data_IF_709986042043
#
_entry.id   IF_709986042043
#
_cell.length_a   1.000
_cell.length_b   1.000
_cell.length_c   1.000
_cell.angle_alpha   90.00
_cell.angle_beta   90.00
_cell.angle_gamma   90.00
#
_symmetry.space_group_name_H-M   'P 1'
#
loop_
_entity.id
_entity.type
_entity.pdbx_description
1 polymer ?
#
# COMPACT_ATOMS: atom_id res chain seq x y z
N UNK A 1 12.04 -26.71 -31.35
CA UNK A 1 11.35 -25.83 -29.83
C UNK A 1 12.08 -24.40 -30.29
N UNK A 2 10.80 -23.58 -30.37
CA UNK A 2 11.18 -22.29 -30.47
C UNK A 2 11.14 -22.03 -28.79
N UNK A 3 12.92 -21.61 -28.42
CA UNK A 3 13.21 -20.91 -27.23
C UNK A 3 12.72 -19.86 -26.90
N UNK A 4 12.39 -19.27 -26.30
CA UNK A 4 11.74 -17.76 -25.57
C UNK A 4 12.80 -17.29 -25.77
N UNK A 5 12.99 -15.95 -25.79
CA UNK A 5 14.37 -15.32 -25.39
C UNK A 5 15.19 -15.51 -24.25
N UNK A 6 16.35 -15.32 -24.14
CA UNK A 6 16.94 -15.85 -22.88
C UNK A 6 16.24 -14.88 -21.58
N UNK A 7 15.84 -15.61 -20.70
CA UNK A 7 15.07 -14.41 -19.36
C UNK A 7 16.55 -13.99 -19.40
N UNK A 8 16.40 -12.51 -19.16
CA UNK A 8 17.55 -11.52 -18.78
C UNK A 8 16.45 -11.68 -17.57
N UNK A 9 16.55 -12.14 -16.14
CA UNK A 9 16.24 -11.93 -14.44
C UNK A 9 16.82 -11.07 -14.16
N UNK A 10 16.50 -9.87 -14.10
CA UNK A 10 17.47 -9.29 -13.17
C UNK A 10 16.67 -8.52 -12.66
N UNK A 11 17.03 -8.79 -10.77
CA UNK A 11 16.81 -8.95 -9.82
C UNK A 11 16.37 -7.57 -9.48
N UNK A 12 14.97 -6.97 -9.37
CA UNK A 12 14.27 -6.21 -8.94
C UNK A 12 13.52 -5.81 -8.21
N UNK A 13 13.66 -4.97 -7.25
CA UNK A 13 12.55 -4.93 -5.97
C UNK A 13 11.78 -3.47 -6.23
N UNK A 14 10.86 -3.40 -5.84
CA UNK A 14 9.62 -2.04 -6.12
C UNK A 14 9.09 -1.68 -4.93
N UNK A 15 9.19 -0.29 -4.69
CA UNK A 15 9.59 -0.02 -3.17
C UNK A 15 8.29 0.93 -3.60
N UNK A 16 7.08 0.93 -2.62
CA UNK A 16 5.75 1.88 -2.72
C UNK A 16 5.17 2.78 -1.45
N UNK A 17 5.25 3.53 -1.34
CA UNK A 17 4.83 4.86 -0.51
C UNK A 17 3.55 5.67 -0.64
N UNK A 18 2.82 5.34 0.11
CA UNK A 18 1.19 5.99 -0.13
C UNK A 18 0.88 7.11 0.92
N UNK A 19 0.37 8.37 0.23
CA UNK A 19 0.25 9.53 1.04
C UNK A 19 -1.28 10.21 0.13
N UNK A 20 -2.45 9.79 0.67
CA UNK A 20 -3.52 10.28 0.43
C UNK A 20 -3.60 11.33 0.47
N UNK A 21 -3.97 12.35 -0.62
CA UNK A 21 -4.24 13.72 -0.87
C UNK A 21 -3.23 14.82 -0.88
N UNK A 22 -1.56 14.15 -1.10
CA UNK A 22 -0.69 14.68 -1.32
C UNK A 22 -0.78 14.35 -2.95
N UNK A 23 0.18 15.79 -3.76
CA UNK A 23 0.32 16.11 -4.82
C UNK A 23 1.43 15.22 -5.38
N UNK A 24 1.18 14.90 -6.66
CA UNK A 24 2.58 14.40 -7.62
C UNK A 24 3.91 14.67 -6.82
N UNK A 25 3.78 16.03 -6.92
CA UNK A 25 5.35 17.22 -6.43
C UNK A 25 5.92 16.52 -5.32
N UNK A 26 4.40 17.53 -4.18
CA UNK A 26 4.78 16.51 -3.28
C UNK A 26 5.42 14.87 -2.49
N UNK A 27 4.61 14.19 -3.33
CA UNK A 27 4.91 12.50 -3.46
C UNK A 27 6.96 12.36 -3.98
N UNK A 28 7.02 13.17 -4.76
CA UNK A 28 8.32 13.09 -5.45
C UNK A 28 9.28 13.64 -4.39
N UNK A 29 9.16 15.04 -4.13
CA UNK A 29 10.26 15.81 -2.99
C UNK A 29 10.46 15.44 -1.64
N UNK A 30 8.82 14.75 -1.23
CA UNK A 30 9.32 14.43 -0.33
C UNK A 30 9.35 13.08 0.70
N UNK A 31 8.85 12.12 -0.60
CA UNK A 31 9.10 11.21 -0.29
C UNK A 31 10.32 10.14 -1.88
N UNK A 32 10.22 10.66 -2.58
CA UNK A 32 10.89 9.87 -3.66
C UNK A 32 11.76 10.14 -3.16
N UNK A 33 12.59 11.50 -3.16
CA UNK A 33 13.94 12.04 -3.58
C UNK A 33 14.65 11.76 -2.15
N UNK A 34 14.28 11.65 -1.24
CA UNK A 34 14.67 11.16 0.47
C UNK A 34 15.01 9.49 -0.28
N UNK A 35 14.24 8.77 -0.27
CA UNK A 35 14.42 7.24 -0.77
C UNK A 35 15.60 7.12 -1.47
N UNK A 36 15.44 7.70 -3.11
CA UNK A 36 16.45 7.72 -3.71
C UNK A 36 17.41 7.72 -3.63
N UNK A 37 17.75 9.07 -2.53
CA UNK A 37 19.19 9.44 -2.29
C UNK A 37 19.88 8.10 -1.25
N UNK A 38 18.86 7.16 -0.39
CA UNK A 38 19.50 6.37 0.17
C UNK A 38 20.02 5.19 -0.26
N UNK A 39 18.84 5.00 -1.42
CA UNK A 39 19.14 3.73 -2.59
C UNK A 39 20.07 3.82 -3.01
N UNK A 40 20.38 5.14 -3.84
CA UNK A 40 21.74 5.47 -4.20
C UNK A 40 22.99 4.56 -3.59
N UNK A 41 23.11 4.08 -2.67
CA UNK A 41 24.03 4.03 -1.88
C UNK A 41 24.34 2.41 -1.95
N UNK A 42 23.31 1.67 -2.37
CA UNK A 42 23.00 0.05 -2.45
C UNK A 42 24.01 -0.82 -3.21
N UNK A 43 24.28 -1.39 -2.58
CA UNK A 43 25.60 -2.49 -3.31
C UNK A 43 24.62 -2.66 -4.60
N UNK A 44 25.78 -2.79 -5.53
CA UNK A 44 25.08 -3.71 -6.76
C UNK A 44 23.77 -2.90 -7.67
N UNK A 45 23.09 -1.74 -6.85
CA UNK A 45 22.15 -1.03 -7.84
C UNK A 45 22.84 -0.56 -9.13
N UNK A 46 21.99 -1.35 -10.24
CA UNK A 46 22.34 -0.78 -11.57
C UNK A 46 21.65 0.53 -12.20
N UNK A 47 20.50 0.24 -11.52
CA UNK A 47 19.35 1.88 -12.72
C UNK A 47 18.09 1.75 -10.99
N UNK A 48 17.67 3.05 -10.78
CA UNK A 48 16.42 3.79 -10.09
C UNK A 48 15.28 4.56 -11.33
N UNK A 49 14.25 3.83 -11.06
CA UNK A 49 12.97 4.32 -11.80
C UNK A 49 12.32 4.31 -10.90
N UNK A 50 11.69 6.09 -10.86
CA UNK A 50 10.83 6.23 -9.62
C UNK A 50 9.34 7.36 -10.68
N UNK A 51 8.58 7.02 -9.81
CA UNK A 51 6.84 7.57 -10.53
C UNK A 51 6.26 7.70 -9.23
N UNK A 52 6.01 8.98 -9.49
CA UNK A 52 5.05 9.79 -8.43
C UNK A 52 3.46 10.38 -9.06
N UNK A 53 2.66 9.81 -8.58
CA UNK A 53 1.46 10.04 -8.63
C UNK A 53 0.91 10.69 -7.40
N UNK A 54 -0.75 11.16 -8.20
CA UNK A 54 -1.68 11.57 -6.28
C UNK A 54 -1.66 10.90 -5.34
N UNK A 55 -0.96 11.07 -4.27
CA UNK A 55 -1.06 10.04 -3.47
C UNK A 55 -0.22 8.82 -3.26
N UNK A 56 0.93 8.99 -4.62
CA UNK A 56 1.49 7.27 -4.40
C UNK A 56 3.11 7.57 -5.15
N UNK A 57 3.65 6.80 -4.26
CA UNK A 57 4.80 6.40 -5.18
C UNK A 57 5.63 5.55 -5.00
N UNK A 58 5.80 5.04 -6.41
CA UNK A 58 6.74 3.87 -6.65
C UNK A 58 8.36 4.03 -7.32
N UNK A 59 9.16 3.26 -6.56
CA UNK A 59 10.41 3.03 -6.90
C UNK A 59 10.49 1.88 -7.29
N UNK A 60 11.42 1.64 -8.38
CA UNK A 60 12.03 0.33 -9.07
C UNK A 60 13.12 0.22 -8.82
N UNK A 61 14.14 -0.23 -8.19
CA UNK A 61 15.07 -0.75 -7.78
C UNK A 61 15.56 -1.91 -8.96
N UNK A 62 16.49 -1.72 -9.72
CA UNK A 62 17.22 -2.61 -10.39
C UNK A 62 18.97 -2.85 -10.09
N UNK A 63 18.72 -4.06 -9.65
CA UNK A 63 20.18 -4.80 -9.31
C UNK A 63 20.63 -5.66 -10.63
N UNK A 64 22.58 -5.94 -10.29
CA UNK A 64 22.88 -6.47 -11.14
C UNK A 64 22.52 -7.98 -11.14
N UNK A 65 22.75 -8.50 -12.23
CA UNK A 65 22.09 -10.08 -12.62
C UNK A 65 22.90 -10.97 -11.71
N UNK A 66 23.86 -11.12 -11.04
CA UNK A 66 24.70 -11.61 -10.27
C UNK A 66 24.20 -11.71 -8.57
N UNK A 67 23.49 -10.43 -8.55
CA UNK A 67 22.77 -10.16 -7.15
C UNK A 67 21.93 -10.97 -6.18
N UNK A 68 22.17 -11.54 -5.23
CA UNK A 68 21.35 -12.31 -4.54
C UNK A 68 20.01 -11.25 -4.00
N UNK A 69 18.87 -11.91 -4.75
CA UNK A 69 17.41 -10.66 -4.42
C UNK A 69 16.97 -10.77 -2.91
N UNK A 70 17.41 -12.11 -2.02
CA UNK A 70 17.26 -11.51 -0.73
C UNK A 70 18.17 -10.50 0.03
N UNK A 71 19.62 -10.61 -0.50
CA UNK A 71 20.33 -9.81 0.00
C UNK A 71 19.89 -8.57 -0.44
N UNK A 72 19.49 -8.43 -1.66
CA UNK A 72 19.19 -7.15 -1.79
C UNK A 72 18.01 -6.37 -1.13
N UNK A 73 17.19 -7.13 -0.84
CA UNK A 73 15.72 -6.99 -0.31
C UNK A 73 16.14 -6.30 1.62
N UNK A 74 17.16 -7.28 2.03
CA UNK A 74 17.35 -6.99 2.98
C UNK A 74 18.38 -5.66 3.20
N UNK A 75 18.92 -5.13 2.56
CA UNK A 75 19.42 -3.95 2.41
C UNK A 75 18.52 -2.48 2.09
N UNK A 76 17.52 -2.67 0.96
CA UNK A 76 16.31 -1.96 0.60
C UNK A 76 15.61 -1.48 2.36
N UNK A 77 15.20 -2.98 2.98
CA UNK A 77 14.41 -2.90 3.76
C UNK A 77 15.60 -1.69 5.27
N UNK A 78 16.66 -2.05 5.18
CA UNK A 78 17.70 -1.66 6.27
C UNK A 78 17.41 0.21 5.72
N UNK A 79 17.76 0.10 4.42
CA UNK A 79 17.54 1.63 3.77
C UNK A 79 15.92 2.29 4.09
N UNK A 80 14.95 1.41 3.70
CA UNK A 80 13.81 1.90 4.31
C UNK A 80 14.31 2.48 5.89
N UNK A 81 14.51 1.30 6.80
CA UNK A 81 14.33 1.92 8.31
C UNK A 81 15.37 3.10 8.29
N UNK A 82 16.08 3.36 8.08
CA UNK A 82 16.99 4.70 8.21
C UNK A 82 16.50 5.74 7.89
N UNK A 83 15.61 5.76 6.41
CA UNK A 83 15.19 6.88 5.92
C UNK A 83 13.71 7.33 6.79
N UNK A 84 13.39 6.28 7.78
CA UNK A 84 11.85 6.59 7.86
C UNK A 84 11.66 8.11 9.27
N UNK A 85 13.36 8.55 9.29
CA UNK A 85 13.17 9.30 9.96
C UNK A 85 12.82 11.22 9.23
N UNK A 86 13.36 10.89 8.28
CA UNK A 86 13.28 11.92 7.21
C UNK A 86 12.07 11.92 6.15
N UNK A 87 11.49 11.08 6.33
CA UNK A 87 9.92 10.93 5.79
C UNK A 87 9.33 11.56 6.27
N UNK A 88 7.48 12.40 5.82
CA UNK A 88 6.72 13.22 6.47
C UNK A 88 6.11 12.21 8.13
N UNK A 89 5.88 12.48 8.99
CA UNK A 89 4.73 11.88 9.70
C UNK A 89 3.37 11.66 9.59
N UNK A 90 3.18 12.56 8.49
CA UNK A 90 1.63 12.17 8.23
C UNK A 90 1.22 11.04 7.11
N UNK A 91 2.23 9.99 6.88
CA UNK A 91 2.57 8.89 6.37
C UNK A 91 1.71 7.94 6.84
N UNK A 92 0.41 7.34 6.81
CA UNK A 92 -0.35 6.69 7.40
C UNK A 92 0.38 4.95 7.62
N UNK A 93 1.32 4.47 6.98
CA UNK A 93 2.51 3.36 7.02
C UNK A 93 3.41 3.91 6.76
N UNK A 94 4.87 3.25 6.69
CA UNK A 94 5.74 3.07 6.62
C UNK A 94 5.98 2.45 4.64
N UNK A 95 6.93 2.87 4.23
CA UNK A 95 6.87 2.09 2.53
C UNK A 95 7.46 1.10 2.93
N UNK A 96 6.66 0.21 1.75
CA UNK A 96 6.66 -1.10 1.69
C UNK A 96 7.15 -1.39 0.34
N UNK A 97 7.95 -3.02 0.43
CA UNK A 97 8.53 -3.43 -0.29
C UNK A 97 8.29 -4.69 -0.90
N UNK A 98 8.51 -4.58 -2.44
CA UNK A 98 8.57 -6.15 -2.97
C UNK A 98 8.95 -6.23 -4.43
N UNK A 99 10.16 -8.04 -3.65
CA UNK A 99 10.03 -8.28 -5.31
C UNK A 99 9.44 -8.44 -6.29
N UNK A 100 9.99 -7.82 -7.52
CA UNK A 100 9.31 -7.75 -8.80
C UNK A 100 10.41 -8.52 -10.05
N UNK A 101 9.40 -9.68 -10.84
CA UNK A 101 10.19 -9.62 -11.92
C UNK A 101 9.49 -8.81 -13.08
N UNK A 102 10.38 -8.02 -13.72
CA UNK A 102 10.04 -7.36 -14.46
C UNK A 102 9.38 -8.10 -16.16
N UNK A 103 9.49 -9.55 -15.88
CA UNK A 103 9.31 -10.16 -16.70
C UNK A 103 7.99 -11.38 -16.51
N UNK A 104 7.85 -11.19 -15.33
CA UNK A 104 6.38 -11.90 -14.98
C UNK A 104 5.29 -10.76 -15.54
N UNK A 105 4.72 -11.28 -17.32
CA UNK A 105 3.51 -11.05 -17.16
C UNK A 105 2.55 -11.97 -16.32
N UNK A 106 1.16 -11.57 -16.74
CA UNK A 106 0.28 -12.28 -16.01
C UNK A 106 -0.21 -13.17 -17.18
N UNK A 107 -0.35 -14.63 -16.11
CA UNK A 107 -0.57 -15.63 -17.33
C UNK A 107 -2.06 -15.81 -17.72
N UNK A 108 -2.50 -15.35 -16.47
CA UNK A 108 -4.08 -15.55 -16.73
C UNK A 108 -5.02 -14.07 -16.02
N UNK A 109 -5.46 -13.90 -16.68
CA UNK A 109 -6.92 -12.73 -16.28
C UNK A 109 -7.64 -12.98 -16.23
N UNK A 110 -8.87 -12.99 -14.94
CA UNK A 110 -10.09 -13.41 -14.88
C UNK A 110 -10.96 -12.14 -14.51
N UNK A 111 -11.95 -11.87 -15.38
CA UNK A 111 -12.47 -10.91 -15.58
C UNK A 111 -13.89 -11.35 -13.97
N UNK A 112 -14.64 -10.62 -13.18
CA UNK A 112 -15.62 -10.82 -12.15
C UNK A 112 -16.58 -9.93 -12.28
N UNK A 113 -17.54 -10.54 -13.24
CA UNK A 113 -18.94 -9.50 -12.41
C UNK A 113 -20.00 -9.67 -12.53
N UNK A 114 -21.31 -8.97 -11.35
CA UNK A 114 -21.85 -9.71 -10.77
C UNK A 114 -23.19 -8.44 -11.69
N UNK A 115 -24.14 -8.77 -11.47
CA UNK A 115 -25.77 -7.77 -12.08
C UNK A 115 -26.21 -7.37 -10.88
N UNK A 116 -26.30 -8.34 -10.14
CA UNK A 116 -26.93 -8.29 -8.85
C UNK A 116 -26.12 -7.56 -7.62
N UNK A 117 -24.95 -7.86 -7.71
CA UNK A 117 -24.12 -7.64 -5.98
C UNK A 117 -23.51 -6.24 -6.51
N UNK A 118 -23.79 -5.54 -5.23
CA UNK A 118 -22.99 -4.33 -5.47
C UNK A 118 -21.18 -4.24 -5.57
N UNK A 119 -20.78 -3.29 -5.97
CA UNK A 119 -19.20 -3.86 -6.55
C UNK A 119 -18.49 -3.82 -4.91
N UNK A 120 -18.57 -3.13 -3.70
CA UNK A 120 -18.16 -3.32 -2.59
C UNK A 120 -18.24 -5.15 -1.96
N UNK A 121 -19.32 -5.67 -1.86
CA UNK A 121 -20.00 -6.57 -1.91
C UNK A 121 -19.08 -7.66 -2.86
N UNK A 122 -18.75 -7.59 -3.74
CA UNK A 122 -18.64 -8.20 -4.51
C UNK A 122 -16.39 -8.47 -4.52
N UNK A 123 -15.89 -7.48 -4.25
CA UNK A 123 -14.77 -6.84 -3.43
C UNK A 123 -14.42 -7.79 -2.32
N UNK A 124 -15.33 -7.66 -1.31
CA UNK A 124 -15.47 -8.44 -0.21
C UNK A 124 -15.36 -10.34 -0.63
N UNK A 125 -15.81 -10.50 -1.30
CA UNK A 125 -16.15 -12.25 -1.82
C UNK A 125 -14.85 -12.53 -2.16
N UNK A 126 -14.44 -11.22 -3.28
CA UNK A 126 -13.15 -11.81 -4.13
C UNK A 126 -11.73 -12.06 -3.19
N UNK A 127 -11.72 -11.22 -1.66
CA UNK A 127 -10.91 -10.93 -1.06
C UNK A 127 -11.04 -12.09 -0.14
N UNK A 128 -12.11 -12.62 0.42
CA UNK A 128 -12.18 -13.21 1.31
C UNK A 128 -12.48 -15.08 1.15
N UNK A 129 -12.86 -15.44 -0.70
CA UNK A 129 -13.16 -16.67 -0.92
C UNK A 129 -12.20 -16.79 -2.30
N UNK A 130 -12.55 -15.81 -3.41
CA UNK A 130 -11.93 -16.51 -4.65
C UNK A 130 -10.25 -15.92 -4.20
N UNK A 131 -9.85 -15.51 -3.87
CA UNK A 131 -7.98 -15.23 -3.69
C UNK A 131 -7.49 -16.27 -2.70
N UNK A 132 -8.08 -16.46 -1.38
CA UNK A 132 -7.58 -17.74 -0.59
C UNK A 132 -7.79 -18.43 -1.69
N UNK A 133 -8.71 -19.35 -2.55
CA UNK A 133 -8.99 -20.63 -3.13
C UNK A 133 -8.09 -20.41 -4.27
N UNK A 134 -8.14 -19.61 -4.59
CA UNK A 134 -6.82 -19.49 -5.95
C UNK A 134 -5.49 -19.85 -5.52
N UNK A 135 -4.61 -19.38 -4.29
CA UNK A 135 -3.47 -19.15 -3.37
C UNK A 135 -3.03 -20.95 -3.01
N UNK A 136 -4.21 -21.29 -2.67
CA UNK A 136 -3.83 -22.98 -2.98
C UNK A 136 -3.66 -23.61 -4.18
N UNK A 137 -4.13 -23.36 -4.91
CA UNK A 137 -3.67 -23.63 -6.17
C UNK A 137 -1.90 -23.82 -6.68
N UNK A 138 -1.48 -25.53 -6.71
CA UNK A 138 -0.08 -25.84 -7.01
C UNK A 138 -0.06 -24.79 -8.49
N UNK A 139 1.52 -24.35 -8.01
CA UNK A 139 1.96 -23.18 -9.16
C UNK A 139 1.36 -21.97 -9.20
N UNK A 140 0.56 -21.59 -8.46
CA UNK A 140 0.33 -19.92 -8.53
C UNK A 140 1.27 -19.29 -7.97
N UNK A 141 1.68 -18.46 -8.02
CA UNK A 141 3.05 -17.68 -7.12
C UNK A 141 2.43 -16.57 -6.74
N UNK A 142 1.63 -15.90 -7.46
CA UNK A 142 1.40 -14.26 -6.67
C UNK A 142 -0.48 -14.61 -7.50
N UNK A 143 -1.43 -13.26 -7.03
CA UNK A 143 -2.84 -13.24 -7.41
C UNK A 143 -2.74 -11.60 -7.32
N UNK A 144 -2.75 -11.01 -8.36
CA UNK A 144 -3.57 -9.50 -8.20
C UNK A 144 -4.77 -9.09 -8.30
N UNK A 145 -5.36 -8.55 -8.05
CA UNK A 145 -6.72 -7.75 -7.80
C UNK A 145 -6.79 -6.48 -8.35
N UNK A 146 -7.24 -6.64 -9.41
CA UNK A 146 -6.99 -5.21 -9.75
C UNK A 146 -8.89 -4.28 -10.03
N UNK A 147 -8.96 -2.94 -10.13
CA UNK A 147 -10.13 -2.49 -9.98
C UNK A 147 -11.32 -2.68 -8.59
N UNK A 148 -10.31 -2.53 -7.50
CA UNK A 148 -10.63 -2.42 -6.10
C UNK A 148 -11.42 -1.64 -5.90
N UNK A 149 -12.92 -1.62 -5.41
CA UNK A 149 -13.56 -0.09 -5.03
C UNK A 149 -13.69 -0.21 -3.35
N UNK A 150 -12.94 -0.04 -3.08
CA UNK A 150 -12.70 0.25 -0.83
C UNK A 150 -14.37 0.68 -0.71
N UNK A 151 -15.07 0.60 0.33
CA UNK A 151 -16.28 1.15 0.47
C UNK A 151 -15.43 2.49 1.05
N UNK A 152 -15.74 3.83 1.25
CA UNK A 152 -15.15 5.04 2.10
C UNK A 152 -15.95 6.11 1.84
N UNK A 153 -16.25 6.49 3.02
CA UNK A 153 -17.34 7.67 3.37
C UNK A 153 -16.68 9.21 3.08
N UNK A 154 -16.95 9.73 2.24
CA UNK A 154 -16.62 10.98 1.53
C UNK A 154 -17.19 12.04 2.71
N UNK A 155 -16.49 12.62 2.86
CA UNK A 155 -17.25 14.08 4.10
C UNK A 155 -16.60 15.28 3.61
N UNK A 156 -17.50 15.86 2.74
CA UNK A 156 -17.63 17.24 2.15
C UNK A 156 -18.61 18.25 2.96
N UNK A 157 -17.29 19.02 3.23
CA UNK A 157 -17.01 20.50 4.34
C UNK A 157 -17.69 21.75 3.02
N UNK A 158 -18.17 22.23 4.08
CA UNK A 158 -18.75 23.41 3.33
C UNK A 158 -18.11 24.60 3.55
N UNK A 159 -17.08 25.60 3.40
CA UNK A 159 -16.11 25.93 3.86
C UNK A 159 -16.62 27.98 3.97
N UNK A 160 -17.62 27.81 3.75
CA UNK A 160 -18.94 29.30 3.80
C UNK A 160 -19.31 28.99 5.63
N UNK A 161 -19.72 28.00 5.21
CA UNK A 161 -20.35 27.15 7.31
C UNK A 161 -19.21 26.91 8.04
N UNK A 162 -17.80 26.47 7.60
CA UNK A 162 -16.61 26.81 8.57
C UNK A 162 -16.23 27.65 8.81
N UNK A 163 -16.08 28.88 8.21
CA UNK A 163 -16.08 30.21 8.29
C UNK A 163 -16.94 31.22 8.97
N UNK A 164 -18.17 30.44 9.38
CA UNK A 164 -19.18 31.31 10.08
C UNK A 164 -19.47 31.01 11.10
N UNK A 165 -18.15 29.74 11.12
CA UNK A 165 -18.89 28.68 13.00
C UNK A 165 -16.89 28.97 13.40
N UNK A 166 -16.31 29.70 12.89
CA UNK A 166 -15.05 30.09 13.13
C UNK A 166 -14.31 28.33 13.39
N UNK A 167 -13.95 27.56 12.56
CA UNK A 167 -13.54 26.40 12.17
C UNK A 167 -12.53 26.13 11.37
N UNK A 168 -11.43 25.46 11.32
CA UNK A 168 -10.53 25.20 10.60
C UNK A 168 -10.77 23.74 9.45
N UNK A 169 -10.70 23.43 8.85
CA UNK A 169 -10.48 22.02 8.40
C UNK A 169 -10.09 20.59 8.99
N UNK A 170 -8.96 21.43 9.73
CA UNK A 170 -7.59 20.53 10.06
C UNK A 170 -9.00 20.05 11.72
N UNK A 171 -9.61 20.85 12.23
CA UNK A 171 -10.18 20.40 13.76
C UNK A 171 -11.34 19.86 13.07
N UNK A 172 -12.40 19.64 12.02
CA UNK A 172 -13.40 18.78 11.46
C UNK A 172 -12.53 17.26 11.14
N UNK A 173 -10.99 16.83 10.64
CA UNK A 173 -10.39 16.18 10.48
C UNK A 173 -9.89 15.56 11.93
N UNK A 174 -9.72 16.48 12.73
CA UNK A 174 -9.16 15.53 14.09
C UNK A 174 -10.68 15.42 14.67
N UNK A 175 -11.66 15.91 14.92
CA UNK A 175 -13.18 15.20 15.21
C UNK A 175 -13.45 14.03 14.74
N UNK A 176 -13.62 13.94 13.21
CA UNK A 176 -13.73 12.91 12.61
C UNK A 176 -12.52 11.94 13.08
N UNK A 177 -11.55 12.11 13.24
CA UNK A 177 -10.60 10.87 13.65
C UNK A 177 -10.90 10.21 15.06
N UNK A 178 -11.26 11.64 15.77
CA UNK A 178 -11.84 11.07 17.55
C UNK A 178 -13.07 10.20 17.24
N UNK A 179 -13.79 10.52 16.28
CA UNK A 179 -15.10 10.38 16.15
C UNK A 179 -15.30 8.45 15.83
N UNK A 180 -14.15 8.32 14.93
CA UNK A 180 -14.07 6.79 14.50
C UNK A 180 -12.92 6.07 15.19
N UNK A 181 -13.23 6.17 16.45
CA UNK A 181 -12.56 4.83 17.43
C UNK A 181 -12.84 4.26 18.07
N UNK A 182 -12.56 3.18 17.66
CA UNK A 182 -13.69 2.00 18.49
C UNK A 182 -12.32 1.46 19.38
N UNK A 183 -12.78 2.09 20.18
CA UNK A 183 -12.06 1.97 21.56
C UNK A 183 -12.59 1.06 22.77
N UNK A 184 -12.08 -0.07 23.00
CA UNK A 184 -12.68 -1.04 24.28
C UNK A 184 -12.94 -0.30 25.29
N UNK A 185 -13.82 -0.20 25.63
CA UNK A 185 -14.40 0.75 26.88
C UNK A 185 -13.59 -0.20 28.35
N UNK A 186 -13.47 -1.67 28.39
CA UNK A 186 -13.05 -2.33 29.37
C UNK A 186 -13.99 -3.79 29.01
N UNK A 187 -13.43 -4.52 30.30
CA UNK A 187 -14.28 -5.78 30.44
C UNK A 187 -15.24 -5.61 31.96
N UNK A 188 -16.52 -6.27 32.24
CA UNK A 188 -17.08 -6.65 32.97
C UNK A 188 -16.85 -8.09 33.13
N UNK A 189 -16.05 -7.94 34.49
CA UNK A 189 -16.22 -9.59 35.35
C UNK A 189 -17.14 -9.89 36.19
N UNK A 190 -18.29 -10.76 36.05
CA UNK A 190 -19.31 -10.95 36.95
C UNK A 190 -18.79 -12.56 37.02
N UNK A 191 -19.35 -13.06 37.90
CA UNK A 191 -18.65 -14.32 38.61
C UNK A 191 -19.21 -15.34 37.95
N UNK A 192 -19.50 -15.34 36.71
CA UNK A 192 -19.56 -16.35 35.79
C UNK A 192 -19.67 -16.30 34.03
N UNK A 193 -19.41 -15.24 33.89
CA UNK A 193 -19.34 -14.38 32.31
C UNK A 193 -18.24 -13.27 32.34
N UNK A 194 -17.67 -13.15 31.48
CA UNK A 194 -16.82 -12.03 31.24
C UNK A 194 -17.10 -11.57 29.69
N UNK A 195 -17.42 -10.16 29.62
CA UNK A 195 -18.45 -9.19 28.95
C UNK A 195 -17.38 -8.27 28.80
N UNK A 196 -16.65 -8.34 27.26
CA UNK A 196 -16.45 -7.20 26.54
C UNK A 196 -17.01 -5.84 25.82
N UNK A 197 -17.01 -4.47 27.01
CA UNK A 197 -17.95 -3.43 26.28
C UNK A 197 -17.07 -2.50 24.84
N UNK A 198 -17.60 -2.90 23.47
CA UNK A 198 -17.71 -1.87 23.06
C UNK A 198 -18.23 -0.92 22.65
N UNK A 199 -17.68 0.59 22.36
CA UNK A 199 -18.42 1.43 22.07
C UNK A 199 -18.64 1.66 20.62
N UNK A 200 -19.93 1.28 19.90
CA UNK A 200 -19.88 1.46 17.86
C UNK A 200 -19.93 2.61 17.55
#
# INVERSE_FOLDING_TARGET
PIAALPRYETPTIEVEAKLAGASPENMATSIATPLEKEFSALPGLVGTTSSSIQGETKIQLEFEASRNIDAAAADVQAALFRTSRSLPSELPAPPTYKKINPGDAAIISVALESPTMPMSRLNTYIDEVVVPALSTVPGVAQITVKGRKRYAVRVHVDPQKLAALDLTLLEVGAALKAANVNTPLGQLDGDRQMLMVQMD
#
